data_IF_436676214756
#
_entry.id   IF_436676214756
#
_cell.length_a   1.000
_cell.length_b   1.000
_cell.length_c   1.000
_cell.angle_alpha   90.00
_cell.angle_beta   90.00
_cell.angle_gamma   90.00
#
_symmetry.space_group_name_H-M   'P 1'
#
loop_
_entity.id
_entity.type
_entity.pdbx_description
1 polymer ?
#
# COMPACT_ATOMS: atom_id res chain seq x y z
N UNK A 1 2.81 -23.13 22.05
CA UNK A 1 1.49 -23.16 21.21
C UNK A 1 2.18 -21.63 20.09
N UNK A 2 2.32 -22.03 19.12
CA UNK A 2 3.11 -20.96 18.47
C UNK A 2 1.89 -20.01 17.74
N UNK A 3 2.24 -18.53 18.11
CA UNK A 3 1.01 -18.01 17.25
C UNK A 3 0.24 -18.11 15.92
N UNK A 4 -0.58 -18.67 15.60
CA UNK A 4 -1.32 -18.73 14.33
C UNK A 4 -0.82 -18.01 13.22
N UNK A 5 -0.54 -16.50 13.39
CA UNK A 5 -0.15 -15.61 12.64
C UNK A 5 1.44 -15.52 12.18
N UNK A 6 2.31 -16.36 12.48
CA UNK A 6 3.57 -16.53 12.28
C UNK A 6 3.63 -17.87 11.25
N UNK A 7 2.56 -19.02 11.66
CA UNK A 7 2.48 -20.39 11.25
C UNK A 7 1.76 -19.67 9.64
N UNK A 8 1.26 -18.48 9.24
CA UNK A 8 0.54 -18.29 7.77
C UNK A 8 1.67 -17.31 7.01
N UNK A 9 2.17 -16.45 7.68
CA UNK A 9 3.52 -15.50 7.16
C UNK A 9 4.59 -16.69 7.13
N UNK A 10 4.82 -17.44 8.15
CA UNK A 10 5.86 -18.67 7.60
C UNK A 10 6.01 -19.36 6.55
N UNK A 11 4.89 -20.04 5.61
CA UNK A 11 4.55 -20.18 4.97
C UNK A 11 4.43 -19.81 3.34
N UNK A 12 5.74 -19.53 3.05
CA UNK A 12 6.91 -19.41 1.65
C UNK A 12 5.93 -19.21 0.48
N UNK A 13 4.75 -18.49 0.66
CA UNK A 13 3.93 -18.17 -0.70
C UNK A 13 4.15 -16.45 -0.58
N UNK A 14 4.65 -15.92 -1.85
CA UNK A 14 4.06 -14.42 -2.28
C UNK A 14 2.75 -14.41 -1.55
N UNK A 15 2.65 -12.90 -1.20
CA UNK A 15 1.67 -12.13 -0.13
C UNK A 15 0.53 -11.90 -1.03
N UNK A 16 0.71 -11.82 -2.69
CA UNK A 16 0.03 -11.43 -3.61
C UNK A 16 -0.54 -13.19 -4.22
N UNK A 17 0.36 -14.25 -4.27
CA UNK A 17 -0.08 -15.37 -4.62
C UNK A 17 -1.05 -16.06 -3.36
N UNK A 18 -0.60 -15.79 -2.25
CA UNK A 18 -1.54 -16.32 -1.22
C UNK A 18 -3.92 -15.54 -1.00
N UNK A 19 -3.23 -13.99 -1.39
CA UNK A 19 -4.24 -13.11 -1.49
C UNK A 19 -5.21 -13.60 -2.54
N UNK A 20 -4.64 -13.93 -4.00
CA UNK A 20 -5.33 -14.27 -5.04
C UNK A 20 -5.61 -15.57 -5.44
N UNK A 21 -5.33 -16.65 -4.00
CA UNK A 21 -5.35 -18.11 -4.52
C UNK A 21 -6.71 -18.35 -5.32
N UNK A 22 -7.27 -19.20 -5.46
CA UNK A 22 -6.31 -20.29 -6.16
C UNK A 22 -5.88 -19.46 -7.92
N UNK A 23 -6.30 -18.06 -8.35
CA UNK A 23 -5.39 -17.38 -9.41
C UNK A 23 -3.90 -17.50 -9.30
N UNK A 24 -3.15 -17.61 -10.58
CA UNK A 24 -1.32 -17.60 -10.42
C UNK A 24 -1.34 -15.89 -10.51
N UNK A 25 -0.25 -15.48 -9.86
CA UNK A 25 0.41 -14.24 -10.46
C UNK A 25 0.17 -13.84 -11.69
N UNK A 26 0.88 -14.26 -12.62
CA UNK A 26 1.31 -14.04 -14.33
C UNK A 26 -0.35 -13.76 -14.80
N UNK A 27 -1.54 -14.26 -14.67
CA UNK A 27 -2.86 -14.43 -14.40
C UNK A 27 -3.44 -13.51 -14.28
N UNK A 28 -3.31 -13.31 -13.52
CA UNK A 28 -3.64 -12.34 -12.48
C UNK A 28 -3.05 -10.44 -13.13
N UNK A 29 -2.00 -10.40 -13.22
CA UNK A 29 -1.75 -9.64 -13.95
C UNK A 29 -1.61 -8.90 -15.56
N UNK A 30 -1.71 -10.39 -16.23
CA UNK A 30 -2.46 -10.58 -17.55
C UNK A 30 -4.03 -10.16 -17.71
N UNK A 31 -4.97 -10.83 -16.93
CA UNK A 31 -6.17 -10.89 -17.11
C UNK A 31 -7.18 -9.20 -16.30
N UNK A 32 -6.46 -9.44 -15.17
CA UNK A 32 -7.28 -9.01 -14.24
C UNK A 32 -6.69 -6.81 -14.04
N UNK A 33 -5.06 -7.40 -13.29
CA UNK A 33 -4.82 -6.07 -12.97
C UNK A 33 -5.06 -4.73 -14.25
N UNK A 34 -5.65 -3.92 -13.39
CA UNK A 34 -5.88 -2.33 -14.33
C UNK A 34 -6.94 -2.59 -15.29
N UNK A 35 -7.67 -3.95 -15.39
CA UNK A 35 -9.08 -4.23 -16.30
C UNK A 35 -9.90 -4.58 -16.00
N UNK A 36 -10.33 -5.28 -15.71
CA UNK A 36 -11.68 -6.18 -14.80
C UNK A 36 -11.54 -6.80 -13.49
N UNK A 37 -12.63 -6.77 -12.85
CA UNK A 37 -13.01 -7.46 -11.23
C UNK A 37 -12.63 -8.65 -11.18
N UNK A 38 -12.32 -9.06 -10.37
CA UNK A 38 -11.89 -10.85 -9.90
C UNK A 38 -12.71 -10.96 -9.20
N UNK A 39 -13.34 -11.97 -8.82
CA UNK A 39 -14.31 -12.53 -7.71
C UNK A 39 -13.72 -14.00 -7.82
N UNK A 40 -13.40 -14.28 -6.11
CA UNK A 40 -12.34 -15.18 -5.58
C UNK A 40 -13.71 -15.91 -4.50
N UNK A 41 -14.52 -17.33 -4.67
CA UNK A 41 -14.89 -17.60 -3.71
C UNK A 41 -14.30 -19.07 -3.19
N UNK A 42 -14.20 -19.03 -1.93
CA UNK A 42 -13.29 -19.70 -1.11
C UNK A 42 -14.35 -21.30 0.15
N UNK A 43 -14.05 -22.10 -0.23
CA UNK A 43 -14.81 -22.83 0.74
C UNK A 43 -14.17 -22.75 2.23
N UNK A 44 -13.73 -21.46 2.62
CA UNK A 44 -12.97 -21.47 3.47
C UNK A 44 -12.91 -20.20 4.67
N UNK A 45 -13.74 -20.76 5.46
CA UNK A 45 -14.20 -19.38 6.45
C UNK A 45 -12.82 -18.79 6.97
N UNK A 46 -12.02 -19.63 7.51
CA UNK A 46 -10.62 -19.78 8.48
C UNK A 46 -9.76 -18.80 7.22
N UNK A 47 -10.12 -18.83 6.51
CA UNK A 47 -8.85 -18.21 5.42
C UNK A 47 -8.29 -16.38 5.70
N UNK A 48 -8.88 -15.47 6.26
CA UNK A 48 -8.65 -14.49 6.73
C UNK A 48 -8.56 -13.83 8.03
N UNK A 49 -8.85 -15.11 8.90
CA UNK A 49 -9.15 -15.12 10.20
C UNK A 49 -8.37 -14.69 11.09
N UNK A 50 -7.06 -14.69 10.92
CA UNK A 50 -5.68 -14.24 11.18
C UNK A 50 -4.61 -13.06 11.04
N UNK A 51 -5.97 -12.01 10.16
CA UNK A 51 -5.75 -10.56 9.95
C UNK A 51 -6.33 -9.60 10.69
N UNK A 52 -7.58 -10.19 11.09
CA UNK A 52 -8.46 -9.33 12.07
C UNK A 52 -9.36 -10.13 12.55
N UNK A 53 -9.90 -9.84 13.70
CA UNK A 53 -11.26 -10.03 14.59
C UNK A 53 -12.10 -9.03 15.11
N UNK A 54 -13.09 -9.05 15.69
CA UNK A 54 -14.19 -7.89 16.09
C UNK A 54 -13.64 -7.47 16.94
N UNK A 55 -13.14 -8.59 18.09
CA UNK A 55 -12.69 -7.71 19.19
C UNK A 55 -11.11 -7.20 19.16
N UNK A 56 -10.64 -6.94 18.11
CA UNK A 56 -9.21 -6.21 17.64
C UNK A 56 -10.04 -5.12 17.52
N UNK A 57 -10.86 -4.47 16.18
CA UNK A 57 -11.86 -3.77 16.51
C UNK A 57 -12.29 -3.05 17.78
N UNK A 58 -12.94 -3.80 18.60
CA UNK A 58 -13.53 -3.09 19.76
C UNK A 58 -11.99 -2.48 20.23
N UNK A 59 -10.73 -3.39 20.45
CA UNK A 59 -9.35 -3.10 21.22
C UNK A 59 -8.83 -1.58 20.47
N UNK A 60 -9.13 -1.55 19.27
CA UNK A 60 -8.48 -0.54 18.47
C UNK A 60 -9.59 1.15 18.71
N UNK A 61 -10.22 0.47 18.76
CA UNK A 61 -11.81 2.16 18.83
C UNK A 61 -11.86 2.53 20.16
N UNK A 62 -11.35 1.42 21.47
CA UNK A 62 -10.90 1.77 22.76
C UNK A 62 -9.89 1.72 23.83
N UNK A 63 -8.63 1.74 22.59
CA UNK A 63 -7.39 2.14 23.32
C UNK A 63 -6.87 2.96 22.51
N UNK A 64 -7.01 3.04 21.51
CA UNK A 64 -6.17 4.04 20.27
C UNK A 64 -7.27 5.30 20.34
N UNK A 65 -6.10 6.74 20.42
CA UNK A 65 -7.00 7.98 20.02
C UNK A 65 -7.27 8.38 18.71
N UNK A 66 -7.87 7.37 17.90
CA UNK A 66 -8.57 7.39 16.94
C UNK A 66 -9.20 8.66 16.61
N UNK A 67 -9.08 9.41 15.30
CA UNK A 67 -9.68 10.64 15.28
C UNK A 67 -10.67 10.85 13.76
N UNK A 68 -11.59 12.13 13.48
CA UNK A 68 -11.86 11.91 12.23
C UNK A 68 -10.66 12.58 11.41
N UNK A 69 -10.42 12.28 10.33
CA UNK A 69 -11.19 11.52 9.29
C UNK A 69 -10.80 10.02 9.09
N UNK A 70 -9.72 9.59 10.20
CA UNK A 70 -9.36 8.27 10.38
C UNK A 70 -10.82 7.58 10.52
N UNK A 71 -11.76 7.95 11.08
CA UNK A 71 -12.83 7.22 11.80
C UNK A 71 -13.88 7.93 11.29
N UNK A 72 -14.62 7.23 9.93
CA UNK A 72 -15.56 7.52 9.14
C UNK A 72 -17.03 6.28 9.46
N UNK A 73 -18.28 7.17 9.99
CA UNK A 73 -19.23 6.75 9.93
C UNK A 73 -20.33 6.80 8.95
N UNK A 74 -20.51 5.78 7.85
CA UNK A 74 -21.40 6.22 7.04
C UNK A 74 -22.67 5.30 6.77
N UNK A 75 -23.68 6.01 6.31
CA UNK A 75 -25.38 5.36 6.00
C UNK A 75 -26.08 6.09 5.15
N UNK A 76 -26.01 4.99 4.19
CA UNK A 76 -26.27 5.33 2.67
C UNK A 76 -28.20 6.05 2.62
N UNK A 77 -28.99 5.49 4.19
CA UNK A 77 -30.33 6.25 3.71
C UNK A 77 -30.37 7.81 4.87
N UNK A 78 -29.28 7.83 5.49
CA UNK A 78 -29.13 8.97 6.33
C UNK A 78 -28.20 9.93 6.31
N UNK A 79 -27.73 11.07 6.02
CA UNK A 79 -26.18 11.79 6.62
C UNK A 79 -26.16 11.48 7.87
N UNK A 80 -24.78 11.14 8.08
CA UNK A 80 -23.84 11.11 9.82
C UNK A 80 -22.88 11.97 9.28
N UNK A 81 -22.88 12.85 10.01
CA UNK A 81 -21.87 13.82 10.15
C UNK A 81 -20.59 13.76 11.53
N UNK A 82 -19.51 14.23 10.96
CA UNK A 82 -18.36 13.86 11.71
C UNK A 82 -18.50 14.10 13.70
N UNK A 83 -19.68 14.79 13.90
CA UNK A 83 -19.84 15.75 15.06
C UNK A 83 -20.82 14.57 15.71
N UNK A 84 -21.54 13.82 15.13
CA UNK A 84 -22.42 13.04 15.54
C UNK A 84 -21.51 11.74 15.92
N UNK A 85 -20.55 11.44 16.48
CA UNK A 85 -19.76 10.71 16.87
C UNK A 85 -18.36 10.95 16.98
N UNK A 86 -18.10 12.11 17.32
CA UNK A 86 -17.06 13.04 18.02
C UNK A 86 -17.11 13.85 19.34
N UNK A 87 -16.12 13.75 20.03
CA UNK A 87 -16.25 15.07 21.39
C UNK A 87 -15.41 16.19 20.83
N UNK A 88 -15.79 17.29 21.74
CA UNK A 88 -14.78 18.21 21.72
C UNK A 88 -13.69 18.25 21.65
N UNK A 89 -12.62 18.23 20.67
CA UNK A 89 -11.12 18.17 20.62
C UNK A 89 -10.89 17.31 19.34
N UNK A 90 -12.23 16.52 18.60
CA UNK A 90 -11.98 15.83 17.45
C UNK A 90 -11.84 14.01 17.91
N UNK A 91 -11.64 13.61 19.01
CA UNK A 91 -11.86 12.62 19.51
C UNK A 91 -13.11 11.77 19.76
N UNK A 92 -12.93 10.14 19.32
CA UNK A 92 -14.32 9.65 19.21
C UNK A 92 -14.96 9.60 20.54
N UNK A 93 -16.51 9.75 20.54
CA UNK A 93 -17.44 9.41 21.67
C UNK A 93 -17.42 7.51 21.47
N UNK A 94 -17.29 6.75 21.69
CA UNK A 94 -16.69 5.60 21.02
C UNK A 94 -18.26 4.92 21.68
N UNK A 95 -19.25 5.48 22.52
CA UNK A 95 -20.38 5.21 22.94
C UNK A 95 -21.55 5.31 21.67
N UNK A 96 -21.31 6.40 21.17
CA UNK A 96 -21.72 6.99 19.82
C UNK A 96 -21.63 6.44 18.94
N UNK A 97 -20.47 5.81 18.30
CA UNK A 97 -20.12 5.31 17.38
C UNK A 97 -20.73 3.89 17.27
N UNK A 98 -20.95 2.74 18.68
CA UNK A 98 -21.76 1.73 19.03
C UNK A 98 -22.84 2.07 18.42
N UNK A 99 -23.83 3.38 18.99
CA UNK A 99 -24.78 3.79 19.02
C UNK A 99 -25.49 3.58 17.79
N UNK A 100 -24.43 4.67 16.62
CA UNK A 100 -24.94 4.65 15.28
C UNK A 100 -24.81 3.23 14.45
N UNK A 101 -23.53 2.61 14.67
CA UNK A 101 -23.44 1.48 14.44
C UNK A 101 -24.62 0.42 14.05
N UNK A 102 -25.24 0.31 15.96
CA UNK A 102 -26.40 -0.56 16.16
C UNK A 102 -27.82 0.19 15.22
N UNK A 103 -27.63 1.46 14.46
CA UNK A 103 -28.99 2.09 13.86
C UNK A 103 -28.53 2.27 12.26
N UNK A 104 -27.57 1.17 12.09
CA UNK A 104 -27.27 0.83 10.64
C UNK A 104 -26.07 1.43 9.73
N UNK A 105 -25.17 2.29 10.60
CA UNK A 105 -24.54 2.88 9.90
C UNK A 105 -22.92 2.12 10.19
N UNK A 106 -22.53 2.13 8.56
CA UNK A 106 -21.18 0.97 8.55
C UNK A 106 -19.61 2.09 9.25
N UNK A 107 -19.13 1.56 9.72
CA UNK A 107 -17.87 2.02 10.92
C UNK A 107 -16.78 1.53 9.60
N UNK A 108 -15.88 2.83 9.30
CA UNK A 108 -14.92 2.66 8.69
C UNK A 108 -13.78 2.92 9.47
N UNK A 109 -12.31 2.22 9.40
CA UNK A 109 -11.53 2.98 10.06
C UNK A 109 -10.59 2.71 8.92
N UNK A 110 -9.62 3.87 8.76
CA UNK A 110 -8.77 4.24 7.75
C UNK A 110 -7.27 3.77 8.46
N UNK A 111 -6.31 3.46 7.07
CA UNK A 111 -5.16 3.07 7.64
C UNK A 111 -4.43 2.06 9.01
N UNK A 112 -5.74 1.28 9.05
CA UNK A 112 -5.28 -0.14 9.95
C UNK A 112 -4.24 -0.55 9.90
N UNK A 113 -3.15 -0.95 8.87
CA UNK A 113 -2.33 -1.44 8.70
C UNK A 113 -0.96 -0.64 9.08
N UNK A 114 -1.46 0.77 10.07
CA UNK A 114 -0.36 1.80 10.90
C UNK A 114 -0.20 1.24 12.19
N UNK A 115 -1.69 0.23 13.05
CA UNK A 115 -2.04 -0.29 14.21
C UNK A 115 -2.41 -1.69 14.10
N UNK A 116 -2.75 -2.93 13.15
CA UNK A 116 -2.48 -4.05 13.20
C UNK A 116 -1.62 -4.70 12.42
N UNK A 117 -0.19 -5.39 13.66
CA UNK A 117 0.88 -6.37 12.68
C UNK A 117 0.39 -7.17 11.98
N UNK A 118 -0.63 -7.75 11.80
CA UNK A 118 -1.21 -8.74 10.38
C UNK A 118 -0.85 -7.99 9.11
N UNK A 119 -2.07 -6.85 9.43
CA UNK A 119 -2.35 -5.89 8.28
C UNK A 119 -0.47 -4.69 7.59
N UNK A 120 -0.07 -4.89 9.14
CA UNK A 120 1.07 -4.11 8.05
C UNK A 120 1.76 -5.24 7.71
N UNK A 121 1.82 -6.40 7.70
CA UNK A 121 2.87 -7.19 7.31
C UNK A 121 2.03 -7.76 5.98
N UNK A 122 1.37 -7.61 5.57
CA UNK A 122 -0.03 -7.64 4.51
C UNK A 122 0.64 -6.60 3.32
N UNK A 123 0.83 -5.54 3.95
CA UNK A 123 0.50 -4.43 3.02
C UNK A 123 1.91 -4.73 2.61
N UNK A 124 3.03 -4.63 3.57
CA UNK A 124 4.73 -4.35 3.56
C UNK A 124 5.01 -5.67 2.37
N UNK A 125 4.36 -6.81 2.48
CA UNK A 125 4.44 -7.89 1.69
C UNK A 125 4.42 -8.09 0.24
N UNK A 126 2.90 -7.18 -0.23
CA UNK A 126 2.53 -6.35 -1.48
C UNK A 126 3.28 -5.18 -1.60
N UNK A 127 3.28 -4.54 -0.77
CA UNK A 127 4.47 -3.12 -1.44
C UNK A 127 5.83 -3.91 -2.22
N UNK A 128 5.96 -5.14 -1.46
CA UNK A 128 7.93 -5.54 -1.84
C UNK A 128 7.30 -6.18 -3.34
N UNK A 129 6.28 -6.78 -3.80
CA UNK A 129 5.56 -7.14 -4.72
C UNK A 129 5.49 -6.16 -6.11
N UNK A 130 4.96 -4.91 -5.70
CA UNK A 130 3.93 -4.13 -6.65
C UNK A 130 5.40 -2.71 -7.08
N UNK A 131 5.91 -2.57 -5.87
CA UNK A 131 6.62 -1.43 -5.93
C UNK A 131 5.51 -0.01 -5.79
N UNK A 132 4.37 -0.45 -5.42
CA UNK A 132 3.58 0.91 -5.32
C UNK A 132 3.28 0.60 -3.39
N UNK A 133 2.96 2.01 -3.04
CA UNK A 133 2.15 2.06 -1.27
C UNK A 133 1.08 1.30 -1.28
N UNK A 134 0.92 0.44 -0.55
CA UNK A 134 -0.57 -0.01 -0.24
C UNK A 134 -1.09 0.50 1.68
N UNK A 135 -2.37 0.26 1.67
CA UNK A 135 -3.37 0.78 2.55
C UNK A 135 -4.28 -0.21 2.73
N UNK A 136 -4.39 -0.35 4.00
CA UNK A 136 -5.40 -1.37 4.90
C UNK A 136 -6.37 -0.25 5.23
N UNK A 137 -8.11 -0.40 4.92
CA UNK A 137 -9.23 0.29 5.40
C UNK A 137 -10.18 -1.49 5.84
N UNK A 138 -11.05 -1.03 6.63
CA UNK A 138 -11.64 -1.62 7.33
C UNK A 138 -13.13 -1.42 7.62
N UNK A 139 -14.20 -2.39 7.53
CA UNK A 139 -15.36 -1.88 7.03
C UNK A 139 -16.26 -2.52 8.07
N UNK A 140 -16.85 -2.19 9.01
CA UNK A 140 -17.88 -3.39 10.06
C UNK A 140 -19.62 -2.31 9.78
N UNK A 141 -20.10 -3.62 8.87
CA UNK A 141 -21.14 -3.05 8.57
C UNK A 141 -22.58 -3.79 9.23
N UNK A 142 -23.86 -3.00 9.89
CA UNK A 142 -24.72 -4.10 10.46
C UNK A 142 -25.36 -4.85 9.72
N UNK A 143 -25.87 -5.62 9.96
CA UNK A 143 -26.85 -6.60 9.14
C UNK A 143 -27.83 -5.31 8.80
N UNK A 144 -28.07 -5.93 6.83
CA UNK A 144 -29.42 -5.60 6.04
C UNK A 144 -28.71 -4.10 5.96
N UNK A 145 -27.48 -3.87 6.03
CA UNK A 145 -27.50 -2.04 5.99
C UNK A 145 -26.00 -2.03 4.41
N UNK A 146 -25.85 -0.51 4.08
CA UNK A 146 -25.49 -0.43 3.29
C UNK A 146 -24.63 1.20 3.67
N UNK A 147 -23.57 1.20 3.54
CA UNK A 147 -22.99 2.40 4.22
C UNK A 147 -22.50 3.24 3.20
N UNK A 148 -21.64 3.26 2.34
CA UNK A 148 -21.58 3.86 0.82
C UNK A 148 -22.49 4.08 0.31
N UNK A 149 -22.76 5.03 -0.59
CA UNK A 149 -23.77 5.29 -1.87
C UNK A 149 -22.77 4.46 -2.98
N UNK A 150 -23.05 4.69 -4.36
CA UNK A 150 -22.81 4.08 -5.39
C UNK A 150 -21.56 5.11 -5.55
N UNK A 151 -20.65 4.60 -6.18
CA UNK A 151 -19.33 5.15 -6.33
C UNK A 151 -18.55 4.02 -7.32
N UNK A 152 -17.21 4.67 -7.45
CA UNK A 152 -15.89 4.22 -7.65
C UNK A 152 -14.80 4.82 -6.69
N UNK A 153 -13.66 3.85 -6.56
CA UNK A 153 -12.99 4.16 -5.83
C UNK A 153 -11.63 4.82 -7.10
N UNK A 154 -11.05 5.44 -6.53
CA UNK A 154 -10.33 6.27 -7.82
C UNK A 154 -8.61 5.23 -7.54
N UNK A 155 -8.65 4.46 -6.44
CA UNK A 155 -7.66 3.16 -6.41
C UNK A 155 -8.08 1.76 -6.71
N UNK A 156 -7.16 1.02 -6.66
CA UNK A 156 -7.40 -0.51 -6.94
C UNK A 156 -7.58 -1.11 -5.57
N UNK A 157 -8.23 -1.72 -5.83
CA UNK A 157 -8.52 -2.89 -4.37
C UNK A 157 -8.43 -3.99 -4.36
N UNK A 158 -8.38 -4.77 -3.38
CA UNK A 158 -8.76 -6.13 -2.91
C UNK A 158 -9.55 -5.83 -1.41
N UNK A 159 -10.37 -6.27 -1.91
CA UNK A 159 -11.78 -6.84 -1.11
C UNK A 159 -12.08 -8.12 -0.22
N UNK A 160 -11.33 -8.43 1.24
CA UNK A 160 -11.34 -9.49 1.81
C UNK A 160 -12.65 -9.73 3.14
N UNK A 161 -13.32 -10.48 2.33
CA UNK A 161 -14.20 -10.80 3.88
C UNK A 161 -13.30 -11.70 4.83
N UNK A 162 -14.07 -11.12 6.17
CA UNK A 162 -13.05 -11.48 7.14
C UNK A 162 -14.58 -12.00 8.00
N UNK A 163 -15.70 -11.59 8.02
CA UNK A 163 -16.46 -12.01 8.96
C UNK A 163 -18.17 -11.76 8.10
N UNK A 164 -19.18 -13.04 8.27
CA UNK A 164 -20.42 -12.71 7.52
C UNK A 164 -20.09 -12.66 5.63
N UNK A 165 -21.32 -11.80 5.49
CA UNK A 165 -21.55 -11.68 3.97
C UNK A 165 -21.70 -10.36 3.78
N UNK A 166 -21.71 -9.92 2.26
CA UNK A 166 -21.91 -8.78 1.83
C UNK A 166 -22.14 -9.12 0.30
N UNK A 167 -22.95 -8.45 0.00
CA UNK A 167 -23.98 -8.36 -1.56
C UNK A 167 -22.95 -7.72 -2.50
N UNK A 168 -22.45 -7.50 -3.57
CA UNK A 168 -21.42 -6.66 -4.27
C UNK A 168 -22.16 -6.32 -5.74
N UNK A 169 -22.92 -5.42 -6.05
CA UNK A 169 -23.41 -5.11 -7.38
C UNK A 169 -21.98 -4.05 -7.91
N UNK A 170 -21.02 -4.53 -9.06
CA UNK A 170 -20.26 -3.63 -9.99
C UNK A 170 -21.28 -2.89 -11.31
N UNK A 171 -21.66 -1.73 -11.71
CA UNK A 171 -21.90 -1.72 -12.89
C UNK A 171 -21.04 -1.01 -13.76
N UNK A 172 -20.79 -0.10 -14.43
CA UNK A 172 -20.11 0.07 -15.60
C UNK A 172 -18.95 0.98 -14.81
N UNK A 173 -18.25 1.28 -16.11
CA UNK A 173 -16.70 2.24 -15.92
C UNK A 173 -16.89 3.52 -16.23
N UNK A 174 -17.48 4.64 -16.00
CA UNK A 174 -17.72 5.82 -16.97
C UNK A 174 -16.29 6.45 -16.93
N UNK A 175 -15.59 6.46 -16.49
CA UNK A 175 -13.74 7.01 -16.51
C UNK A 175 -13.22 5.29 -15.96
N UNK A 176 -12.31 5.51 -16.96
CA UNK A 176 -11.08 4.11 -17.42
C UNK A 176 -10.25 4.73 -16.73
N UNK A 177 -9.59 4.13 -15.83
CA UNK A 177 -8.24 4.38 -14.75
C UNK A 177 -8.41 5.59 -14.02
N UNK A 178 -9.11 6.14 -13.66
CA UNK A 178 -9.64 7.47 -12.82
C UNK A 178 -8.15 7.54 -11.99
N UNK A 179 -7.77 9.06 -12.51
CA UNK A 179 -6.85 9.67 -11.83
C UNK A 179 -7.34 9.86 -10.00
N UNK A 180 -5.88 10.31 -9.09
CA UNK A 180 -6.49 10.73 -7.71
C UNK A 180 -7.73 11.50 -7.42
N UNK A 181 -8.02 12.37 -8.12
CA UNK A 181 -8.32 13.73 -7.48
C UNK A 181 -9.82 13.38 -8.71
N UNK A 182 -10.01 12.47 -9.37
CA UNK A 182 -11.09 12.39 -10.16
C UNK A 182 -12.32 11.54 -9.42
N UNK A 183 -12.73 11.89 -8.58
CA UNK A 183 -13.92 11.51 -7.83
C UNK A 183 -14.80 11.10 -8.46
N UNK A 184 -16.53 10.09 -7.95
CA UNK A 184 -17.32 9.64 -8.82
C UNK A 184 -17.87 10.66 -8.14
N UNK A 185 -18.96 11.35 -9.21
CA UNK A 185 -19.83 12.56 -9.43
C UNK A 185 -21.02 11.67 -9.77
N UNK A 186 -22.01 11.59 -9.27
CA UNK A 186 -23.38 11.11 -9.93
C UNK A 186 -24.20 12.38 -10.71
N UNK A 187 -23.36 13.24 -10.48
CA UNK A 187 -23.74 14.69 -11.63
C UNK A 187 -23.26 14.40 -13.01
N UNK A 188 -22.41 14.00 -12.65
CA UNK A 188 -21.36 13.76 -14.23
C UNK A 188 -21.36 12.92 -14.93
N UNK A 189 -21.79 11.45 -14.31
CA UNK A 189 -21.33 10.42 -14.45
C UNK A 189 -22.80 9.48 -14.27
N UNK A 190 -22.94 8.86 -15.08
CA UNK A 190 -24.04 7.39 -15.57
C UNK A 190 -23.44 6.40 -14.68
N UNK A 191 -23.85 5.88 -13.36
CA UNK A 191 -23.37 4.84 -13.01
C UNK A 191 -23.37 2.84 -14.13
N UNK A 192 -24.33 3.51 -15.44
CA UNK A 192 -24.53 2.13 -15.71
C UNK A 192 -25.38 0.89 -15.06
N UNK A 193 -25.77 -0.09 -15.90
CA UNK A 193 -26.18 -1.29 -15.61
C UNK A 193 -25.47 -2.34 -15.24
N UNK A 194 -26.17 -3.16 -13.98
CA UNK A 194 -25.24 -4.08 -13.15
C UNK A 194 -24.82 -4.92 -14.25
N UNK A 195 -23.15 -5.36 -14.37
CA UNK A 195 -22.53 -5.81 -14.73
C UNK A 195 -22.39 -7.21 -14.95
N UNK A 196 -21.91 -7.35 -12.96
CA UNK A 196 -21.43 -8.23 -12.37
C UNK A 196 -22.12 -7.61 -10.86
N UNK A 197 -22.37 -9.35 -10.24
CA UNK A 197 -23.31 -9.51 -9.09
C UNK A 197 -23.00 -10.61 -8.45
N UNK A 198 -22.59 -10.69 -7.01
CA UNK A 198 -21.74 -11.97 -6.31
C UNK A 198 -22.16 -11.00 -4.82
N UNK A 199 -21.66 -12.31 -3.71
CA UNK A 199 -22.06 -12.27 -2.46
C UNK A 199 -20.43 -12.52 -2.33
N UNK A 200 -20.03 -11.73 -1.31
CA UNK A 200 -18.56 -12.69 -0.67
C UNK A 200 -19.25 -12.94 0.56
N UNK A 201 -18.61 -13.97 0.95
CA UNK A 201 -18.90 -14.44 2.35
C UNK A 201 -17.47 -14.81 3.00
N UNK A 202 -17.63 -15.24 4.65
CA UNK A 202 -16.27 -15.39 5.28
C UNK A 202 -15.12 -15.86 4.38
N UNK A 203 -14.08 -15.61 3.97
CA UNK A 203 -12.66 -16.47 3.61
C UNK A 203 -12.95 -15.70 2.11
N UNK A 204 -13.66 -15.58 1.46
CA UNK A 204 -13.98 -14.92 -0.04
C UNK A 204 -12.99 -13.59 -0.50
N UNK A 205 -12.38 -13.15 -1.61
CA UNK A 205 -12.22 -12.24 -1.78
C UNK A 205 -12.61 -11.33 -3.01
N UNK A 206 -12.41 -10.17 -3.26
CA UNK A 206 -12.78 -9.48 -4.73
C UNK A 206 -11.47 -8.77 -4.97
N UNK A 207 -11.27 -8.34 -6.37
CA UNK A 207 -10.48 -7.54 -6.75
C UNK A 207 -11.33 -6.41 -7.53
N UNK A 208 -11.16 -5.16 -7.27
CA UNK A 208 -12.04 -3.96 -8.38
C UNK A 208 -11.41 -3.03 -8.92
N UNK A 209 -10.42 -2.75 -9.89
CA UNK A 209 -10.33 -2.10 -10.18
C UNK A 209 -10.96 -0.83 -10.22
N UNK A 210 -9.35 0.67 -10.13
CA UNK A 210 -10.29 1.99 -10.03
C UNK A 210 -11.08 2.18 -11.23
N UNK A 211 -12.41 3.04 -10.93
CA UNK A 211 -12.60 3.12 -12.18
C UNK A 211 -14.47 2.68 -12.50
N UNK A 212 -14.38 1.25 -11.30
CA UNK A 212 -15.30 0.38 -11.72
C UNK A 212 -16.43 1.20 -10.50
N UNK A 213 -17.52 1.43 -10.60
CA UNK A 213 -18.64 1.82 -10.29
C UNK A 213 -18.93 0.75 -9.84
N UNK A 214 -19.32 0.23 -7.81
CA UNK A 214 -19.96 -0.44 -7.31
C UNK A 214 -20.67 0.14 -6.50
N UNK A 215 -21.50 -0.47 -5.54
CA UNK A 215 -22.17 -0.80 -4.34
C UNK A 215 -22.09 -1.69 -3.73
N UNK A 216 -22.05 -1.90 -2.20
CA UNK A 216 -22.34 -3.32 -1.28
C UNK A 216 -23.48 -3.20 -0.30
N UNK A 217 -24.05 -4.12 0.17
CA UNK A 217 -25.18 -4.03 1.46
C UNK A 217 -24.80 -5.44 2.02
N UNK A 218 -24.34 -5.70 3.16
CA UNK A 218 -24.38 -6.70 4.26
C UNK A 218 -25.87 -7.29 4.02
N UNK A 219 -25.29 -8.57 4.48
CA UNK A 219 -26.84 -9.54 4.30
C UNK A 219 -27.21 -9.95 5.84
N UNK A 220 -27.91 -10.88 6.24
CA UNK A 220 -28.71 -10.92 7.56
C UNK A 220 -27.80 -10.80 8.95
N UNK A 221 -26.34 -10.59 8.55
CA UNK A 221 -25.39 -10.45 9.42
C UNK A 221 -24.65 -9.26 9.77
N UNK A 222 -23.66 -9.69 10.28
CA UNK A 222 -22.99 -8.23 10.71
C UNK A 222 -21.26 -8.53 9.59
N UNK A 223 -21.28 -7.57 8.75
CA UNK A 223 -20.28 -7.77 7.62
C UNK A 223 -19.26 -7.25 7.79
N UNK A 224 -17.69 -8.06 8.27
CA UNK A 224 -16.14 -7.33 8.82
C UNK A 224 -16.24 -7.24 7.37
N UNK A 225 -15.06 -6.42 6.84
CA UNK A 225 -14.36 -6.80 5.03
C UNK A 225 -13.17 -5.67 5.59
N UNK A 226 -12.04 -6.35 5.09
CA UNK A 226 -10.45 -5.37 4.89
C UNK A 226 -10.91 -5.00 3.43
N UNK A 227 -10.62 -3.71 2.93
CA UNK A 227 -10.48 -2.56 1.62
C UNK A 227 -8.67 -2.99 1.53
N UNK A 228 -7.94 -3.67 0.77
CA UNK A 228 -6.09 -3.20 0.24
C UNK A 228 -6.28 -2.60 -1.00
N UNK A 229 -6.05 -1.28 -0.37
CA UNK A 229 -5.79 -0.11 -1.39
C UNK A 229 -4.53 0.10 -1.77
N UNK A 230 -4.20 -0.22 -3.10
CA UNK A 230 -3.01 0.11 -4.14
C UNK A 230 -2.60 1.37 -4.59
N UNK A 231 -1.87 2.76 -4.01
CA UNK A 231 -1.87 3.87 -4.16
C UNK A 231 -0.95 3.64 -5.38
N UNK A 232 -1.61 3.22 -6.27
CA UNK A 232 -0.17 3.33 -7.79
C UNK A 232 0.40 4.35 -8.27
N UNK A 233 1.65 4.14 -8.27
CA UNK A 233 2.07 4.99 -9.01
C UNK A 233 1.75 5.26 -10.64
N UNK A 234 1.16 6.08 -11.12
CA UNK A 234 0.88 6.23 -12.62
C UNK A 234 1.88 6.75 -13.42
N UNK A 235 1.69 6.43 -15.12
CA UNK A 235 2.39 7.10 -15.98
C UNK A 235 2.50 8.61 -16.11
N UNK A 236 0.99 8.81 -15.47
CA UNK A 236 0.81 10.34 -15.49
C UNK A 236 1.74 11.42 -14.60
N UNK A 237 1.74 10.32 -13.26
CA UNK A 237 2.70 11.25 -12.34
C UNK A 237 4.43 10.92 -13.07
N UNK A 238 4.93 9.78 -13.62
CA UNK A 238 5.85 9.87 -14.00
C UNK A 238 5.95 11.04 -15.46
N UNK A 239 5.70 10.95 -16.07
CA UNK A 239 5.46 11.77 -17.37
C UNK A 239 5.46 13.14 -17.35
N UNK A 240 4.66 13.79 -15.67
CA UNK A 240 4.82 15.20 -15.08
C UNK A 240 6.31 15.39 -14.24
N UNK A 241 6.62 14.23 -14.02
CA UNK A 241 8.25 14.84 -13.37
C UNK A 241 9.01 14.85 -14.41
N UNK A 242 8.79 14.14 -15.14
CA UNK A 242 9.99 13.98 -16.66
C UNK A 242 9.63 15.85 -17.30
N UNK A 243 8.45 15.83 -17.44
CA UNK A 243 8.21 17.41 -17.66
C UNK A 243 8.92 18.44 -16.59
N UNK A 244 8.09 18.31 -14.94
CA UNK A 244 9.11 19.15 -14.38
C UNK A 244 10.44 19.46 -14.50
N UNK A 245 11.01 18.02 -14.61
CA UNK A 245 12.92 18.04 -14.31
C UNK A 245 13.66 19.17 -15.66
N UNK A 246 12.92 18.72 -16.76
CA UNK A 246 12.98 19.36 -17.88
C UNK A 246 12.45 20.96 -17.56
N UNK A 247 11.85 21.07 -17.63
CA UNK A 247 11.47 22.68 -16.83
C UNK A 247 12.27 23.43 -16.52
N UNK A 248 12.90 22.68 -15.28
CA UNK A 248 14.14 23.42 -14.31
C UNK A 248 15.51 23.61 -15.11
N UNK A 249 15.86 21.89 -16.07
CA UNK A 249 16.82 21.62 -16.31
C UNK A 249 17.05 22.73 -18.10
N UNK A 250 15.83 22.85 -18.65
CA UNK A 250 16.06 23.74 -19.77
C UNK A 250 14.94 24.66 -20.36
N UNK A 251 15.86 25.75 -20.52
CA UNK A 251 15.25 27.05 -20.95
C UNK A 251 14.52 27.28 -21.89
N UNK A 252 14.11 26.00 -22.83
CA UNK A 252 13.63 25.97 -24.15
C UNK A 252 11.78 25.81 -23.38
N UNK A 253 11.73 24.76 -22.51
CA UNK A 253 10.55 24.83 -21.45
C UNK A 253 10.15 25.74 -20.63
N UNK A 254 10.82 26.84 -20.67
CA UNK A 254 10.50 28.41 -19.81
C UNK A 254 9.98 29.28 -20.67
N UNK A 255 10.39 29.29 -21.77
CA UNK A 255 9.65 30.63 -22.75
C UNK A 255 8.32 30.59 -22.41
N UNK A 256 8.21 31.76 -22.90
CA UNK A 256 6.39 32.36 -22.83
C UNK A 256 5.89 31.98 -24.29
N UNK A 257 4.48 31.02 -24.06
CA UNK A 257 3.84 31.18 -25.14
C UNK A 257 3.56 32.06 -25.85
N UNK A 258 3.77 32.17 -27.60
CA UNK A 258 4.26 33.18 -28.83
C UNK A 258 2.80 34.15 -28.16
N UNK A 259 3.63 35.40 -28.62
CA UNK A 259 2.35 37.04 -28.34
C UNK A 259 1.52 36.95 -29.18
N UNK A 260 0.13 36.89 -29.02
CA UNK A 260 -0.91 37.14 -29.41
C UNK A 260 -1.47 35.71 -29.77
N UNK A 261 -1.60 34.87 -28.62
CA UNK A 261 -1.93 33.67 -28.93
C UNK A 261 -3.16 33.18 -28.68
N UNK A 262 -3.80 34.51 -27.98
CA UNK A 262 -5.61 34.45 -27.48
C UNK A 262 -6.06 35.19 -29.07
N UNK A 263 -5.53 35.74 -29.97
CA UNK A 263 -6.69 36.17 -31.01
C UNK A 263 -6.54 35.41 -32.11
N UNK A 264 -7.72 35.41 -32.90
CA UNK A 264 -8.62 34.33 -33.63
C UNK A 264 -7.60 34.55 -34.68
N UNK A 265 -6.85 35.08 -35.31
CA UNK A 265 -5.81 35.16 -36.23
C UNK A 265 -4.47 34.39 -36.31
N UNK A 266 -4.65 33.72 -34.71
CA UNK A 266 -3.08 33.54 -34.61
C UNK A 266 -2.81 32.05 -35.37
N UNK A 267 -1.43 32.14 -35.83
CA UNK A 267 -1.28 30.72 -36.48
C UNK A 267 -0.63 29.47 -35.88
N UNK A 268 -1.67 29.17 -35.35
CA UNK A 268 -1.42 27.68 -34.41
C UNK A 268 -0.53 26.52 -34.53
N UNK A 269 -0.01 26.88 -36.17
CA UNK A 269 0.90 25.57 -36.97
C UNK A 269 2.45 26.36 -36.13
N UNK A 270 2.45 27.46 -35.66
CA UNK A 270 3.76 28.09 -34.81
C UNK A 270 4.16 27.52 -33.76
N UNK A 271 2.89 27.35 -32.89
CA UNK A 271 2.43 26.52 -31.35
C UNK A 271 2.54 25.19 -31.25
N UNK A 272 1.61 24.58 -32.38
CA UNK A 272 2.64 23.13 -32.68
C UNK A 272 3.59 22.80 -32.81
N UNK A 273 4.47 23.54 -33.74
CA UNK A 273 5.65 23.22 -33.87
C UNK A 273 6.55 23.36 -32.90
N UNK A 274 6.68 24.18 -32.30
CA UNK A 274 7.49 24.25 -30.75
C UNK A 274 7.31 22.91 -29.85
N UNK A 275 5.92 22.92 -29.63
CA UNK A 275 5.23 21.83 -29.15
C UNK A 275 5.59 20.26 -29.68
N UNK A 276 5.61 19.97 -30.47
CA UNK A 276 6.71 18.95 -31.43
C UNK A 276 8.35 18.87 -31.15
N UNK A 277 8.66 19.89 -30.81
CA UNK A 277 10.29 19.80 -30.79
C UNK A 277 10.45 20.15 -28.96
N UNK A 278 9.35 20.64 -28.66
CA UNK A 278 9.63 20.14 -27.49
C UNK A 278 9.64 18.75 -26.47
N UNK A 279 8.78 17.93 -27.35
CA UNK A 279 8.24 16.57 -27.12
C UNK A 279 9.50 15.92 -27.35
N UNK A 280 10.18 15.79 -28.75
CA UNK A 280 11.10 15.09 -29.14
C UNK A 280 12.48 15.44 -28.26
N UNK A 281 12.63 16.62 -27.61
CA UNK A 281 13.98 17.12 -27.22
C UNK A 281 13.64 16.19 -25.12
N UNK A 282 12.40 16.47 -25.05
CA UNK A 282 12.02 15.69 -23.95
C UNK A 282 12.31 14.05 -23.99
N UNK A 283 11.59 13.70 -25.09
CA UNK A 283 11.89 12.29 -25.16
C UNK A 283 13.87 12.20 -25.47
N UNK A 284 14.53 12.92 -26.54
CA UNK A 284 15.81 12.84 -26.64
C UNK A 284 17.10 13.00 -25.22
N UNK A 285 16.71 13.89 -24.80
CA UNK A 285 17.02 14.33 -23.49
C UNK A 285 16.24 14.55 -22.46
N UNK A 286 15.05 14.08 -21.76
CA UNK A 286 14.45 13.52 -20.72
C UNK A 286 15.52 12.51 -19.91
N UNK A 287 15.24 12.70 -18.78
CA UNK A 287 16.45 11.68 -18.04
C UNK A 287 15.23 10.44 -17.35
N UNK A 288 14.85 9.53 -18.15
CA UNK A 288 13.99 8.59 -17.71
C UNK A 288 14.30 7.65 -16.80
N UNK A 289 15.28 7.11 -16.71
CA UNK A 289 16.03 6.43 -16.03
C UNK A 289 16.40 7.19 -14.63
N UNK A 290 16.40 8.61 -14.45
CA UNK A 290 16.78 9.15 -13.38
C UNK A 290 15.53 9.34 -12.89
N UNK A 291 14.81 9.56 -13.58
CA UNK A 291 13.28 9.67 -12.51
C UNK A 291 12.82 8.31 -12.23
N UNK A 292 12.47 7.18 -13.18
CA UNK A 292 12.58 5.94 -12.30
C UNK A 292 13.48 5.51 -10.91
N UNK A 293 14.72 6.48 -11.11
CA UNK A 293 15.27 5.97 -9.85
C UNK A 293 15.01 6.81 -8.76
N UNK A 294 14.26 7.93 -9.01
CA UNK A 294 13.78 8.53 -7.80
C UNK A 294 12.17 8.52 -7.49
N UNK A 295 11.30 8.24 -8.30
CA UNK A 295 10.07 7.14 -7.86
C UNK A 295 10.64 6.15 -7.24
N UNK A 296 11.72 4.99 -7.46
CA UNK A 296 12.20 3.77 -6.51
C UNK A 296 12.59 4.84 -5.20
N UNK A 297 13.42 6.18 -4.83
CA UNK A 297 13.66 6.84 -3.94
C UNK A 297 12.24 6.77 -3.02
N UNK A 298 11.26 7.30 -3.75
CA UNK A 298 9.98 7.75 -2.59
C UNK A 298 9.52 6.32 -2.40
N UNK A 299 9.08 5.55 -3.24
CA UNK A 299 8.70 4.46 -2.70
C UNK A 299 9.77 3.69 -1.57
N UNK A 300 10.88 4.19 -1.50
CA UNK A 300 11.55 3.16 -0.61
C UNK A 300 11.36 3.80 0.88
N UNK A 301 11.21 5.33 0.69
CA UNK A 301 10.77 6.25 1.56
C UNK A 301 9.49 6.29 2.38
N UNK A 302 8.71 5.76 1.45
CA UNK A 302 7.40 5.48 1.36
C UNK A 302 6.84 4.02 2.50
N UNK A 303 7.76 3.18 2.75
CA UNK A 303 8.03 1.95 2.96
C UNK A 303 8.72 1.94 4.56
N UNK A 304 8.14 2.34 5.73
CA UNK A 304 8.58 2.44 7.08
C UNK A 304 9.14 0.75 7.61
N UNK A 305 9.81 0.43 7.98
CA UNK A 305 10.40 -0.74 9.21
C UNK A 305 9.61 -1.10 9.61
N UNK A 306 9.61 -2.60 9.53
CA UNK A 306 9.02 -3.26 10.77
C UNK A 306 9.58 -3.40 11.80
N UNK A 307 9.39 -2.21 13.12
CA UNK A 307 10.56 -2.43 14.31
C UNK A 307 9.41 -3.12 15.20
N UNK A 308 8.81 -3.96 15.49
CA UNK A 308 8.12 -4.92 16.09
C UNK A 308 9.16 -5.56 17.17
N UNK A 309 9.44 -5.19 18.33
CA UNK A 309 10.64 -5.92 18.96
C UNK A 309 11.73 -5.61 19.01
N UNK A 310 11.90 -4.35 18.29
CA UNK A 310 13.45 -3.94 18.37
C UNK A 310 13.87 -3.18 19.46
N UNK A 311 13.53 -2.35 20.91
CA UNK A 311 13.79 -2.23 21.67
C UNK A 311 14.23 -3.58 22.81
N UNK A 312 14.02 -4.57 22.92
CA UNK A 312 14.38 -6.17 23.20
C UNK A 312 15.85 -6.35 22.35
N UNK A 313 16.22 -6.41 21.24
CA UNK A 313 16.88 -6.94 20.21
C UNK A 313 18.05 -5.40 20.51
N UNK A 314 17.96 -4.28 21.03
CA UNK A 314 18.66 -3.53 21.52
C UNK A 314 19.06 -3.14 22.68
N UNK A 315 18.44 -4.24 23.56
CA UNK A 315 18.34 -3.97 24.99
C UNK A 315 19.70 -5.17 24.92
N UNK A 316 19.87 -6.68 24.42
CA UNK A 316 20.41 -7.43 24.22
C UNK A 316 21.61 -7.51 23.23
N UNK A 317 21.80 -6.66 22.55
CA UNK A 317 22.69 -6.09 21.39
C UNK A 317 23.87 -6.32 21.54
N UNK A 318 24.57 -6.15 23.34
CA UNK A 318 26.04 -6.30 23.69
C UNK A 318 26.04 -8.04 23.86
N UNK A 319 25.03 -9.02 24.17
CA UNK A 319 25.25 -10.36 24.25
C UNK A 319 25.37 -11.28 22.93
N UNK A 320 25.65 -10.31 21.77
CA UNK A 320 25.93 -11.39 20.29
C UNK A 320 26.95 -11.35 20.06
N UNK A 321 27.01 -12.80 20.08
CA UNK A 321 28.91 -13.68 19.91
C UNK A 321 28.29 -13.92 18.41
N UNK A 322 29.59 -15.01 18.07
CA UNK A 322 30.09 -15.44 16.47
C UNK A 322 29.13 -16.22 16.35
N UNK A 323 28.52 -17.28 16.99
CA UNK A 323 27.68 -18.05 16.79
C UNK A 323 26.34 -18.00 17.26
N UNK A 324 25.87 -16.67 17.28
CA UNK A 324 24.80 -16.09 17.48
C UNK A 324 24.07 -16.25 16.23
N UNK A 325 22.89 -16.36 15.93
CA UNK A 325 21.61 -17.02 14.78
C UNK A 325 21.25 -15.62 14.82
N UNK A 326 21.58 -14.73 13.28
CA UNK A 326 20.75 -13.71 12.98
C UNK A 326 20.61 -13.54 11.34
N UNK A 327 19.51 -13.10 11.19
CA UNK A 327 18.56 -12.83 9.84
C UNK A 327 18.27 -11.73 9.08
N UNK A 328 17.74 -11.62 7.74
CA UNK A 328 17.26 -10.16 7.25
C UNK A 328 15.70 -9.90 8.22
N UNK A 329 15.82 -8.89 8.35
CA UNK A 329 14.54 -8.23 9.30
C UNK A 329 12.79 -8.49 8.22
N UNK A 330 12.00 -9.20 8.66
CA UNK A 330 11.10 -9.69 7.97
C UNK A 330 10.50 -8.60 7.49
N UNK A 331 9.94 -9.01 5.90
CA UNK A 331 9.40 -7.61 5.22
C UNK A 331 10.21 -6.50 4.76
N UNK A 332 11.47 -6.89 5.01
CA UNK A 332 12.37 -5.27 4.21
C UNK A 332 12.54 -5.26 2.79
N UNK A 333 12.08 -4.00 2.92
CA UNK A 333 12.23 -3.33 1.24
C UNK A 333 13.64 -2.67 1.86
N UNK A 334 14.63 -2.69 0.56
CA UNK A 334 15.68 -2.29 0.38
C UNK A 334 16.24 -2.26 -0.58
N UNK A 335 17.12 -1.17 -1.29
CA UNK A 335 17.92 -1.34 -2.21
C UNK A 335 19.89 -1.09 -2.08
N UNK A 336 20.56 -2.02 -2.62
CA UNK A 336 22.53 -2.52 -2.03
C UNK A 336 22.51 -1.45 -3.53
N UNK A 337 23.34 -0.51 -3.44
CA UNK A 337 24.04 -0.01 -4.12
C UNK A 337 25.71 -0.27 -4.41
N UNK A 338 26.56 -0.48 -5.23
CA UNK A 338 27.80 -0.83 -5.17
C UNK A 338 28.50 0.01 -6.17
N UNK A 339 29.30 0.81 -5.66
CA UNK A 339 30.12 1.81 -6.47
C UNK A 339 31.55 1.66 -6.27
N UNK A 340 32.70 1.96 -6.92
CA UNK A 340 34.45 1.75 -6.77
C UNK A 340 34.74 1.58 -5.13
N UNK A 341 34.06 2.90 -4.41
CA UNK A 341 34.59 3.24 -2.92
C UNK A 341 33.93 2.10 -1.72
N UNK A 342 32.56 2.09 -2.52
CA UNK A 342 31.29 2.07 -1.36
C UNK A 342 30.67 0.93 -1.90
N UNK A 343 29.81 0.18 -0.76
CA UNK A 343 28.21 -0.25 -0.83
C UNK A 343 27.35 0.66 0.05
N UNK A 344 26.35 0.83 -0.37
CA UNK A 344 25.13 1.87 0.41
C UNK A 344 23.72 0.60 0.22
N UNK A 345 23.02 0.47 1.32
CA UNK A 345 21.84 0.32 1.49
C UNK A 345 21.08 1.07 1.61
N UNK A 346 19.71 1.38 0.74
CA UNK A 346 18.84 2.50 0.56
C UNK A 346 17.82 1.50 0.98
N UNK A 347 16.92 2.51 2.25
CA UNK A 347 15.28 1.83 3.00
C UNK A 347 15.47 2.90 4.08
N UNK A 348 13.99 3.26 4.13
CA UNK A 348 13.05 4.10 4.74
C UNK A 348 13.52 5.57 5.09
N UNK A 349 13.91 5.94 3.72
CA UNK A 349 14.62 7.61 3.30
C UNK A 349 16.12 7.19 3.95
N UNK A 350 16.79 6.50 4.61
CA UNK A 350 17.74 6.42 4.62
C UNK A 350 18.90 6.03 3.74
N UNK A 351 20.19 6.34 3.35
CA UNK A 351 21.47 5.84 3.06
C UNK A 351 22.21 5.45 4.19
N UNK A 352 22.54 4.29 4.16
CA UNK A 352 23.40 3.53 5.16
C UNK A 352 25.01 3.51 3.93
N UNK A 353 26.25 3.35 4.48
CA UNK A 353 27.30 3.63 3.72
C UNK A 353 28.16 2.40 4.30
N UNK A 354 28.90 1.70 3.41
CA UNK A 354 29.86 0.79 3.96
C UNK A 354 31.04 0.85 2.99
N UNK A 355 31.97 0.59 3.61
CA UNK A 355 33.29 0.16 2.81
C UNK A 355 32.87 -0.79 1.44
N UNK A 356 33.38 -0.11 0.33
CA UNK A 356 33.69 -1.59 -0.83
C UNK A 356 34.19 -3.07 -0.11
N UNK A 357 35.23 -3.03 0.78
CA UNK A 357 35.53 -4.11 1.36
C UNK A 357 34.55 -5.27 1.99
N UNK A 358 34.00 -4.50 2.45
CA UNK A 358 32.87 -5.31 3.14
C UNK A 358 31.28 -5.68 2.10
N UNK A 359 31.18 -5.37 0.90
CA UNK A 359 29.71 -5.47 0.10
C UNK A 359 29.45 -6.96 0.49
N UNK A 360 30.67 -8.21 0.21
CA UNK A 360 30.04 -9.21 -0.15
C UNK A 360 29.15 -9.58 0.97
N UNK A 361 29.71 -9.34 2.41
CA UNK A 361 29.17 -9.31 3.93
C UNK A 361 27.75 -8.56 3.81
N UNK A 362 27.69 -7.63 3.64
CA UNK A 362 26.41 -6.68 3.62
C UNK A 362 25.31 -7.52 2.22
N UNK A 363 25.71 -7.72 1.45
CA UNK A 363 25.08 -8.57 0.16
C UNK A 363 24.28 -9.87 1.08
N UNK A 364 25.18 -10.60 1.47
CA UNK A 364 24.90 -11.98 2.06
C UNK A 364 24.18 -11.54 3.72
N UNK A 365 24.46 -10.90 4.17
CA UNK A 365 23.52 -10.39 5.32
C UNK A 365 22.31 -10.05 5.15
N UNK A 366 21.82 -9.33 4.18
CA UNK A 366 20.69 -8.59 3.50
C UNK A 366 19.61 -9.43 2.53
N UNK A 367 20.13 -10.70 2.38
CA UNK A 367 19.86 -11.55 1.41
C UNK A 367 19.65 -12.85 2.03
N UNK A 368 19.99 -13.13 3.51
CA UNK A 368 19.85 -14.44 4.34
C UNK A 368 18.80 -14.42 4.93
N UNK A 369 18.00 -14.95 5.18
CA UNK A 369 16.62 -15.38 6.09
C UNK A 369 17.41 -15.63 7.39
N UNK A 370 18.66 -16.19 7.89
CA UNK A 370 18.94 -16.95 8.74
C UNK A 370 20.51 -17.39 8.51
N UNK A 371 21.20 -17.03 9.34
CA UNK A 371 22.73 -17.49 9.06
C UNK A 371 23.52 -17.47 10.74
N UNK A 372 24.59 -17.34 10.97
CA UNK A 372 25.19 -17.53 12.11
C UNK A 372 26.42 -15.74 11.66
N UNK A 373 26.71 -15.53 12.78
CA UNK A 373 27.78 -14.44 12.60
C UNK A 373 28.77 -14.87 12.18
N UNK A 374 29.57 -15.84 12.36
CA UNK A 374 30.64 -16.20 11.82
C UNK A 374 30.57 -15.99 10.10
N UNK A 375 29.33 -16.95 9.75
CA UNK A 375 29.29 -16.92 7.96
C UNK A 375 29.19 -15.61 6.99
N UNK A 376 29.14 -15.04 7.67
CA UNK A 376 29.30 -13.46 7.01
C UNK A 376 30.91 -13.64 6.17
N UNK A 377 30.51 -13.76 5.02
CA UNK A 377 32.12 -13.63 3.92
C UNK A 377 32.62 -12.83 3.82
N UNK A 378 33.80 -12.81 3.31
CA UNK A 378 34.76 -11.68 3.37
C UNK A 378 35.66 -11.66 4.10
N UNK A 379 36.89 -10.76 4.20
CA UNK A 379 37.70 -10.87 5.09
C UNK A 379 37.73 -9.99 6.31
N UNK A 380 36.64 -9.78 6.99
CA UNK A 380 35.83 -9.46 7.74
C UNK A 380 36.46 -10.46 8.99
N UNK A 381 37.73 -9.87 10.53
CA UNK A 381 37.64 -10.72 11.12
C UNK A 381 36.64 -10.92 12.30
N UNK A 382 36.45 -11.50 13.54
CA UNK A 382 35.37 -11.82 14.27
C UNK A 382 34.83 -10.73 14.50
N UNK A 383 35.58 -9.72 15.09
CA UNK A 383 35.45 -8.47 15.60
C UNK A 383 34.50 -7.60 14.62
N UNK A 384 35.03 -7.34 13.33
CA UNK A 384 34.83 -6.73 12.28
C UNK A 384 33.07 -7.64 12.14
N UNK A 385 33.01 -9.01 12.05
CA UNK A 385 31.41 -9.70 11.45
C UNK A 385 30.59 -9.18 12.24
N UNK A 386 31.01 -9.24 14.18
CA UNK A 386 29.95 -8.67 14.99
C UNK A 386 29.53 -6.99 15.10
N UNK A 387 30.69 -6.10 14.60
CA UNK A 387 30.26 -4.48 14.23
C UNK A 387 29.54 -4.51 13.48
N UNK A 388 29.66 -5.17 12.73
CA UNK A 388 29.13 -5.05 11.04
C UNK A 388 27.20 -5.56 11.27
N UNK A 389 27.07 -6.95 12.01
CA UNK A 389 25.67 -6.97 12.65
C UNK A 389 25.24 -6.01 13.17
N UNK A 390 25.97 -5.68 14.67
CA UNK A 390 25.76 -4.60 15.65
C UNK A 390 25.08 -3.32 14.80
N UNK A 391 25.78 -3.10 13.83
CA UNK A 391 25.14 -2.21 13.28
C UNK A 391 24.20 -2.27 12.41
N UNK A 392 23.72 -2.93 11.59
CA UNK A 392 22.75 -3.78 10.88
C UNK A 392 21.39 -3.64 11.52
N UNK A 393 21.61 -4.66 12.82
CA UNK A 393 20.85 -4.45 14.18
C UNK A 393 20.03 -3.33 14.49
N UNK A 394 21.21 -2.58 14.83
CA UNK A 394 20.60 -0.44 14.95
C UNK A 394 20.00 -0.19 13.69
N UNK A 395 20.40 -0.36 12.88
CA UNK A 395 19.63 0.76 11.67
C UNK A 395 18.23 -0.45 11.36
N UNK A 396 18.02 -1.64 11.98
CA UNK A 396 16.99 -1.86 11.63
C UNK A 396 17.19 -2.87 10.71
N UNK A 397 18.01 -3.46 10.14
CA UNK A 397 17.68 -4.15 8.98
C UNK A 397 17.85 -5.26 8.96
N UNK A 398 18.79 -6.09 10.01
CA UNK A 398 18.54 -7.51 10.66
C UNK A 398 18.00 -7.75 12.13
N UNK A 399 17.68 -8.92 11.99
CA UNK A 399 17.24 -9.30 14.07
C UNK A 399 18.09 -10.21 14.34
N UNK A 400 18.03 -10.63 15.65
CA UNK A 400 18.90 -11.74 16.11
C UNK A 400 17.92 -12.97 16.94
N UNK A 401 18.26 -14.24 16.34
CA UNK A 401 16.56 -15.15 17.10
C UNK A 401 16.95 -15.73 17.94
#
# INVERSE_FOLDING_TARGET
MGDPIEAVIERAQPPLEWLIHPITRERFFQEFWERKPLVIQRECAEYYRSLLTLDEIDRVLTTLDLRYPNVVLKNAARDVSSGDYTVRGGSLDVAKVYQLFAEGSTVTLAYLDTAIPALTALCRGLEAEFSHPFQANVYLTPPGSQGAKVHYDTHDVFVLQVTGSKRWTILGTPVELPLRNQDFDPSEHDAGSPTLEFELCTGDAAYIPRGWVHKARSSDNVSLHITVGVLAYTWTDFLLECVADACLNDAAFRKSLPPGFARKEFPREQARAVFGRLLQHLSERGAPDKMLDRFVDEFLSSCPPLLRGQMAQLAALDQLATDSIVGTRPHLIARIETSANSVSVRCFGRRITFPRAIAPAVQFALSSDRFAVQDLPGELDAAGKLTLVRRLILEGLLVAH
#
